data_IF_970756971986
#
_entry.id   IF_970756971986
#
_cell.length_a   1.000
_cell.length_b   1.000
_cell.length_c   1.000
_cell.angle_alpha   90.00
_cell.angle_beta   90.00
_cell.angle_gamma   90.00
#
_symmetry.space_group_name_H-M   'P 1'
#
loop_
_entity.id
_entity.type
_entity.pdbx_description
1 polymer ?
#
# COMPACT_ATOMS: atom_id res chain seq x y z
N UNK A 1 4.80 -45.26 49.90
CA UNK A 1 4.57 -44.63 50.73
C UNK A 1 4.76 -43.10 49.63
N UNK A 2 3.54 -42.62 49.07
CA UNK A 2 3.56 -41.13 48.13
C UNK A 2 4.45 -39.87 48.90
N UNK A 3 5.12 -39.61 47.88
CA UNK A 3 5.15 -37.94 48.09
C UNK A 3 5.84 -37.27 46.67
N UNK A 4 5.19 -36.86 45.46
CA UNK A 4 4.73 -35.89 45.16
C UNK A 4 5.74 -34.52 45.05
N UNK A 5 5.58 -34.30 43.41
CA UNK A 5 5.61 -32.83 43.08
C UNK A 5 7.06 -31.91 42.79
N UNK A 6 8.05 -31.55 41.44
CA UNK A 6 7.43 -30.64 41.08
C UNK A 6 7.96 -30.55 39.61
N UNK A 7 6.89 -30.37 38.49
CA UNK A 7 7.18 -30.18 37.49
C UNK A 7 7.51 -28.92 37.23
N UNK A 8 8.39 -28.23 36.89
CA UNK A 8 9.13 -27.12 36.68
C UNK A 8 9.38 -26.73 35.45
N UNK A 9 7.80 -26.43 34.41
CA UNK A 9 7.79 -26.06 33.21
C UNK A 9 8.84 -24.65 32.91
N UNK A 10 9.48 -25.02 31.84
CA UNK A 10 10.21 -23.98 31.31
C UNK A 10 9.85 -23.68 30.11
N UNK A 11 8.49 -22.14 30.66
CA UNK A 11 8.26 -22.01 28.94
C UNK A 11 9.04 -20.88 28.53
N UNK A 12 9.48 -21.66 26.90
CA UNK A 12 10.16 -20.40 26.42
C UNK A 12 9.15 -19.48 25.54
N UNK A 13 9.58 -18.56 27.17
CA UNK A 13 9.23 -17.48 26.36
C UNK A 13 10.09 -17.01 25.22
N UNK A 14 10.25 -17.27 23.90
CA UNK A 14 10.98 -16.80 22.94
C UNK A 14 10.64 -15.02 22.63
N UNK A 15 11.49 -14.32 23.16
CA UNK A 15 11.96 -12.85 23.43
C UNK A 15 12.74 -12.14 21.89
N UNK A 16 11.85 -12.48 20.68
CA UNK A 16 12.12 -11.74 19.69
C UNK A 16 12.48 -10.19 19.97
N UNK A 17 13.51 -9.95 20.09
CA UNK A 17 14.15 -8.65 19.92
C UNK A 17 13.75 -8.72 18.69
N UNK A 18 12.68 -7.46 18.27
CA UNK A 18 11.95 -6.72 17.50
C UNK A 18 13.02 -5.84 17.59
N UNK A 19 14.58 -5.59 16.64
CA UNK A 19 15.21 -4.60 16.46
C UNK A 19 15.07 -3.67 15.47
N UNK A 20 14.51 -2.46 15.94
CA UNK A 20 14.21 -1.58 15.32
C UNK A 20 15.44 -0.87 14.36
N UNK A 21 15.64 -1.68 13.57
CA UNK A 21 16.39 -0.55 12.46
C UNK A 21 15.43 0.50 12.19
N UNK A 22 16.12 1.55 12.27
CA UNK A 22 15.75 3.00 11.36
C UNK A 22 15.66 3.05 10.14
N UNK A 23 14.72 2.69 9.41
CA UNK A 23 14.38 2.93 8.04
C UNK A 23 14.87 4.38 7.59
N UNK A 24 15.62 4.31 7.42
CA UNK A 24 16.46 5.94 6.74
C UNK A 24 15.49 5.78 5.16
N UNK A 25 14.19 6.79 5.80
CA UNK A 25 13.36 7.55 4.64
C UNK A 25 14.20 7.88 3.52
N UNK A 26 14.50 7.56 2.58
CA UNK A 26 14.72 7.65 1.47
C UNK A 26 13.47 8.37 0.51
N UNK A 27 13.52 9.12 0.57
CA UNK A 27 11.84 10.30 -0.24
C UNK A 27 12.24 9.84 -1.69
N UNK A 28 12.28 8.97 -2.01
CA UNK A 28 11.96 8.59 -3.87
C UNK A 28 11.12 9.44 -4.57
N UNK A 29 11.62 10.30 -4.77
CA UNK A 29 10.58 11.00 -5.76
C UNK A 29 9.78 10.93 -6.41
N UNK A 30 7.93 10.82 -5.73
CA UNK A 30 6.87 10.28 -5.85
C UNK A 30 6.80 10.82 -7.20
N UNK A 31 6.70 9.77 -8.58
CA UNK A 31 6.08 10.73 -9.92
C UNK A 31 4.94 11.59 -9.89
N UNK A 32 5.08 12.64 -10.38
CA UNK A 32 4.30 13.62 -10.42
C UNK A 32 3.20 13.71 -11.33
N UNK A 33 3.54 12.32 -12.21
CA UNK A 33 2.65 12.19 -13.20
C UNK A 33 2.38 10.86 -13.51
N UNK A 34 1.48 10.26 -13.97
CA UNK A 34 1.73 8.97 -14.30
C UNK A 34 1.11 7.59 -13.10
N UNK A 35 0.85 6.33 -13.57
CA UNK A 35 0.94 4.92 -12.42
C UNK A 35 1.90 5.01 -11.68
N UNK A 36 1.60 5.16 -10.28
CA UNK A 36 2.79 4.55 -9.46
C UNK A 36 2.73 2.70 -9.14
N UNK A 37 4.24 3.09 -9.22
CA UNK A 37 4.50 1.72 -8.91
C UNK A 37 3.91 1.05 -7.97
N UNK A 38 3.94 -0.54 -7.71
CA UNK A 38 3.75 -0.98 -5.92
C UNK A 38 4.61 -0.83 -5.25
N UNK A 39 5.90 -0.97 -5.99
CA UNK A 39 6.90 -0.15 -4.56
C UNK A 39 7.10 0.75 -4.13
N UNK A 40 6.62 2.31 -4.55
CA UNK A 40 6.28 3.25 -4.42
C UNK A 40 5.11 3.15 -3.03
N UNK A 41 4.59 2.43 -2.89
CA UNK A 41 3.33 2.14 -1.55
C UNK A 41 4.12 1.57 -0.91
N UNK A 42 4.49 0.05 -1.07
CA UNK A 42 5.20 -0.81 -0.24
C UNK A 42 6.66 -0.32 0.05
N UNK A 43 6.27 0.37 1.31
CA UNK A 43 7.28 0.79 2.00
C UNK A 43 8.40 0.22 2.67
N UNK A 44 7.33 -0.84 3.23
CA UNK A 44 8.05 -1.83 4.19
C UNK A 44 8.80 -2.93 3.51
N UNK A 45 8.60 -3.12 2.27
CA UNK A 45 9.15 -3.91 1.51
C UNK A 45 8.43 -5.50 1.62
N UNK A 46 7.59 -5.72 2.31
CA UNK A 46 6.36 -6.90 2.79
C UNK A 46 5.61 -7.36 2.12
N UNK A 47 5.44 -6.74 0.73
CA UNK A 47 5.25 -7.79 -0.61
C UNK A 47 3.23 -7.32 -0.69
N UNK A 48 3.41 -6.46 0.42
CA UNK A 48 1.54 -5.83 0.44
C UNK A 48 1.75 -4.53 0.35
N UNK A 49 0.70 -4.00 0.26
CA UNK A 49 0.48 -2.15 0.38
C UNK A 49 -1.09 -2.35 1.33
N UNK A 50 -0.64 -1.42 2.58
CA UNK A 50 -1.45 -1.90 3.89
C UNK A 50 -2.16 -0.33 3.48
N UNK A 51 -3.50 -0.15 4.24
CA UNK A 51 -4.04 0.65 4.00
C UNK A 51 -3.55 2.83 4.58
N UNK A 52 -2.76 2.15 5.27
CA UNK A 52 -2.22 3.44 5.89
C UNK A 52 -0.50 3.68 5.20
N UNK A 53 -0.15 2.81 4.06
CA UNK A 53 1.17 3.31 3.04
C UNK A 53 0.44 3.86 1.95
N UNK A 54 -1.00 3.15 2.12
CA UNK A 54 -1.96 4.06 0.53
C UNK A 54 -2.22 5.40 0.68
N UNK A 55 -2.45 5.41 1.65
CA UNK A 55 -2.99 6.85 2.08
C UNK A 55 -2.04 7.97 2.56
N UNK A 56 -0.62 7.56 2.67
CA UNK A 56 0.52 8.58 3.05
C UNK A 56 0.99 8.58 1.42
N UNK A 57 1.03 7.80 0.79
CA UNK A 57 1.50 7.98 0.01
C UNK A 57 0.40 8.79 -1.42
N UNK A 58 -1.07 8.38 -1.12
CA UNK A 58 -2.21 9.18 -1.26
C UNK A 58 -2.18 10.88 -1.50
N UNK A 59 -1.78 11.15 0.02
CA UNK A 59 -1.24 12.52 0.56
C UNK A 59 -0.24 13.11 0.36
N UNK A 60 0.72 12.53 0.06
CA UNK A 60 2.36 13.19 -0.37
C UNK A 60 1.88 13.57 -1.60
N UNK A 61 1.91 12.75 -2.59
CA UNK A 61 1.23 13.09 -3.80
C UNK A 61 0.09 13.94 -4.20
N UNK A 62 -0.52 14.72 -3.46
CA UNK A 62 -1.81 15.36 -3.21
C UNK A 62 -0.92 16.59 -2.72
N UNK A 63 -0.23 16.90 -1.51
CA UNK A 63 0.62 17.70 -1.59
C UNK A 63 1.63 18.16 -2.45
N UNK A 64 2.29 16.93 -2.97
CA UNK A 64 3.53 17.28 -4.12
C UNK A 64 2.71 18.29 -5.58
N UNK A 65 0.96 17.89 -5.57
CA UNK A 65 0.78 18.49 -6.60
C UNK A 65 0.26 19.72 -6.43
N UNK A 66 -0.54 20.08 -5.12
CA UNK A 66 -0.71 21.43 -4.36
C UNK A 66 0.11 22.33 -4.52
N UNK A 67 1.45 21.88 -3.95
CA UNK A 67 2.88 22.58 -4.16
C UNK A 67 3.69 23.05 -5.81
N UNK A 68 3.19 22.48 -6.53
CA UNK A 68 3.23 22.42 -7.95
C UNK A 68 2.04 23.57 -8.46
N UNK A 69 1.37 24.01 -7.71
CA UNK A 69 -0.20 24.60 -8.35
C UNK A 69 -0.39 24.14 -9.63
N UNK A 70 -0.37 22.35 -9.48
CA UNK A 70 -1.40 21.72 -10.65
C UNK A 70 -2.57 21.60 -10.28
N UNK A 71 -3.46 21.10 -11.25
CA UNK A 71 -4.88 21.42 -11.17
C UNK A 71 -5.14 20.05 -10.41
N UNK A 72 -5.94 19.92 -9.56
CA UNK A 72 -6.27 18.63 -8.67
C UNK A 72 -7.56 17.83 -9.50
N UNK A 73 -7.73 18.41 -11.09
CA UNK A 73 -8.97 17.42 -11.93
C UNK A 73 -8.80 16.15 -11.51
N UNK A 74 -8.15 15.21 -11.38
CA UNK A 74 -7.88 13.38 -11.62
C UNK A 74 -7.47 13.09 -10.55
N UNK A 75 -7.91 13.64 -8.99
CA UNK A 75 -8.03 13.19 -7.89
C UNK A 75 -9.30 12.51 -7.55
N UNK A 76 -9.80 13.02 -7.80
CA UNK A 76 -11.04 11.82 -7.29
C UNK A 76 -11.44 11.01 -7.66
N UNK A 77 -10.55 10.67 -9.41
CA UNK A 77 -10.59 9.44 -10.05
C UNK A 77 -9.88 8.52 -9.67
N UNK A 78 -8.56 8.50 -8.20
CA UNK A 78 -8.18 7.50 -8.35
C UNK A 78 -8.55 6.20 -7.51
N UNK A 79 -8.83 5.39 -7.47
CA UNK A 79 -9.62 4.39 -6.92
C UNK A 79 -8.97 4.21 -5.36
N UNK A 80 -9.87 3.79 -4.57
CA UNK A 80 -9.86 3.86 -3.12
C UNK A 80 -9.19 2.20 -2.92
N UNK A 81 -8.59 2.50 -1.48
CA UNK A 81 -8.06 1.14 -0.85
C UNK A 81 -8.93 0.18 -1.38
N UNK A 82 -10.38 0.37 -0.36
CA UNK A 82 -11.63 -0.84 -0.99
C UNK A 82 -11.84 -1.16 -2.31
N UNK A 83 -11.42 -0.35 -3.17
CA UNK A 83 -11.49 -0.58 -4.34
C UNK A 83 -10.63 -1.97 -5.81
N UNK A 84 -9.70 -1.23 -4.56
CA UNK A 84 -8.59 -2.49 -5.35
C UNK A 84 -8.44 -3.72 -4.54
N UNK A 85 -8.20 -3.69 -2.97
CA UNK A 85 -8.55 -4.75 -2.07
C UNK A 85 -9.63 -5.12 -2.23
N UNK A 86 -9.47 -6.32 -3.10
CA UNK A 86 -11.11 -7.16 -4.21
C UNK A 86 -11.25 -8.30 -2.92
N UNK A 87 -10.58 -8.77 -2.34
CA UNK A 87 -10.76 -10.29 -1.16
C UNK A 87 -11.31 -9.14 0.34
N UNK A 88 -10.46 -8.26 0.46
CA UNK A 88 -11.04 -7.30 2.09
C UNK A 88 -10.18 -8.01 3.04
N UNK A 89 -8.75 -8.34 2.73
CA UNK A 89 -8.26 -9.37 3.66
C UNK A 89 -7.51 -7.80 4.51
N UNK A 90 -7.46 -6.58 4.40
CA UNK A 90 -7.32 -5.29 4.60
C UNK A 90 -5.72 -5.14 3.89
N UNK A 91 -5.30 -5.67 2.97
CA UNK A 91 -4.09 -5.45 2.64
C UNK A 91 -4.47 -5.42 0.65
N UNK A 92 -3.62 -4.84 0.37
CA UNK A 92 -3.81 -4.86 -1.11
C UNK A 92 -2.45 -5.72 -1.63
N UNK A 93 -2.60 -6.90 -2.38
CA UNK A 93 -1.75 -7.45 -3.05
C UNK A 93 -1.06 -7.11 -4.19
N UNK A 94 0.24 -7.13 -4.67
CA UNK A 94 0.61 -7.03 -6.23
C UNK A 94 -0.22 -7.16 -7.41
N UNK A 95 -0.56 -8.88 -7.25
CA UNK A 95 -1.85 -8.61 -8.11
C UNK A 95 -3.03 -8.00 -8.10
N UNK A 96 -3.87 -7.90 -7.61
CA UNK A 96 -4.98 -6.92 -7.39
C UNK A 96 -4.54 -5.45 -7.41
N UNK A 97 -3.50 -4.78 -7.32
CA UNK A 97 -2.80 -3.84 -7.88
C UNK A 97 -2.69 -3.58 -9.16
N UNK A 98 -2.03 -4.61 -9.90
CA UNK A 98 -1.73 -4.84 -11.48
C UNK A 98 -3.16 -4.66 -11.68
N UNK A 99 -4.22 -5.61 -11.44
CA UNK A 99 -5.65 -6.04 -11.90
C UNK A 99 -6.49 -4.51 -12.31
N UNK A 100 -6.59 -3.92 -10.95
CA UNK A 100 -7.13 -2.45 -10.44
C UNK A 100 -6.10 -1.27 -11.95
N UNK A 101 -5.17 -1.23 -11.58
CA UNK A 101 -4.28 -0.56 -12.86
C UNK A 101 -4.85 -0.92 -14.33
N UNK A 102 -4.41 -2.00 -14.77
CA UNK A 102 -5.69 -2.81 -15.86
C UNK A 102 -6.82 -2.03 -16.27
N UNK A 103 -7.31 -2.21 -15.11
CA UNK A 103 -8.91 -1.75 -15.31
C UNK A 103 -9.09 -0.25 -15.66
N UNK A 104 -8.35 0.26 -15.00
CA UNK A 104 -8.69 1.92 -15.13
C UNK A 104 -7.85 2.33 -16.68
N UNK A 105 -6.83 1.50 -17.07
CA UNK A 105 -5.87 1.84 -18.65
C UNK A 105 -7.26 1.59 -19.28
N UNK A 106 -7.76 -0.01 -19.03
CA UNK A 106 -9.01 -0.32 -19.87
C UNK A 106 -10.11 0.73 -19.82
N UNK A 107 -10.56 1.26 -19.29
CA UNK A 107 -11.82 1.98 -19.10
C UNK A 107 -11.51 3.89 -19.82
N UNK A 108 -10.00 3.73 -19.45
CA UNK A 108 -9.50 5.26 -19.66
C UNK A 108 -9.28 5.17 -21.50
N UNK A 109 -9.07 3.70 -21.93
CA UNK A 109 -9.37 3.86 -23.42
C UNK A 109 -10.76 3.72 -24.65
N UNK A 110 -11.37 3.01 -23.35
CA UNK A 110 -12.74 3.14 -24.13
C UNK A 110 -13.38 4.25 -23.79
N UNK A 111 -13.70 5.23 -22.55
CA UNK A 111 -13.99 6.02 -22.68
C UNK A 111 -13.21 7.60 -23.69
N UNK A 112 -11.95 6.94 -24.19
CA UNK A 112 -11.33 8.29 -25.46
C UNK A 112 -11.88 7.80 -26.65
N UNK A 113 -12.17 6.40 -26.99
CA UNK A 113 -12.44 6.36 -28.24
C UNK A 113 -14.54 6.56 -28.46
N UNK A 114 -14.91 6.55 -27.31
CA UNK A 114 -16.22 7.03 -27.39
C UNK A 114 -16.99 8.78 -27.74
N UNK A 115 -15.66 9.40 -27.28
CA UNK A 115 -15.58 10.95 -27.31
C UNK A 115 -15.42 11.53 -28.49
N UNK A 116 -14.63 10.73 -29.65
CA UNK A 116 -14.09 10.78 -31.05
C UNK A 116 -14.98 10.26 -31.83
N UNK A 117 -16.28 10.14 -31.84
CA UNK A 117 -17.22 9.76 -32.66
C UNK A 117 -18.89 11.03 -32.66
#
# INVERSE_FOLDING_TARGET
MRKFTKKIGFSFVVATALSLVPVSLIAEDVPSTGPMSFSAFDKDKDGFISEAEHNSVREARQEQRASQNRAMRNVQNAPNFGEIDSDKDGKISKMEFLENQNKQMQENRSNKGSKNR
#
